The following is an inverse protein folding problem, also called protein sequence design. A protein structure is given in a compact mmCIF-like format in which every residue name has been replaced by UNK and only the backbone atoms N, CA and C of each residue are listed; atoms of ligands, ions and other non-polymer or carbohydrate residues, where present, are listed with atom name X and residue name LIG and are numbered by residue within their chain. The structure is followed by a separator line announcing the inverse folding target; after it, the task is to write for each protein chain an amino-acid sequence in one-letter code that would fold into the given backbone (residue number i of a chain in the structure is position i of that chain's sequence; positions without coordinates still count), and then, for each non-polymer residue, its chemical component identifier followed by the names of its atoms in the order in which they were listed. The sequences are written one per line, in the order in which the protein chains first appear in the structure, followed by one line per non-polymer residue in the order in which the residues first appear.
data_IF_326572952323
#
_entry.id   IF_326572952323
#
_cell.length_a   1.000
_cell.length_b   1.000
_cell.length_c   1.000
_cell.angle_alpha   90.00
_cell.angle_beta   90.00
_cell.angle_gamma   90.00
#
_symmetry.space_group_name_H-M   'P 1'
#
loop_
_entity.id
_entity.type
_entity.pdbx_description
1 polymer ?
#
# COMPACT_ATOMS: atom_id res chain seq x y z
N UNK A 1 12.23 -0.39 14.72
CA UNK A 1 11.01 -0.71 14.28
C UNK A 1 10.54 -2.80 14.80
N UNK A 2 11.33 -3.31 14.51
CA UNK A 2 10.80 -4.63 14.99
C UNK A 2 10.18 -5.21 16.15
N UNK A 3 10.53 -4.45 17.29
CA UNK A 3 9.69 -4.43 18.63
C UNK A 3 8.87 -4.03 18.94
N UNK A 4 8.37 -2.89 18.00
CA UNK A 4 7.16 -2.30 17.77
C UNK A 4 5.82 -3.09 17.21
N UNK A 5 5.86 -4.16 16.15
CA UNK A 5 4.98 -5.00 15.70
C UNK A 5 5.48 -6.24 15.41
N UNK A 6 5.93 -6.67 16.64
CA UNK A 6 6.60 -8.43 16.60
C UNK A 6 7.29 -8.56 15.77
N UNK A 7 8.10 -8.10 14.97
CA UNK A 7 8.86 -8.50 14.26
C UNK A 7 8.92 -8.23 12.58
N UNK A 8 7.36 -7.41 12.86
CA UNK A 8 6.69 -7.12 11.02
C UNK A 8 7.51 -5.56 11.01
N UNK A 9 7.41 -5.54 9.74
CA UNK A 9 7.67 -3.99 8.90
C UNK A 9 6.27 -3.43 8.06
N UNK A 10 5.89 -2.58 9.01
CA UNK A 10 4.56 -1.84 8.33
C UNK A 10 4.85 -1.05 6.90
N UNK A 11 4.29 -1.80 5.75
CA UNK A 11 4.41 -1.31 4.43
C UNK A 11 3.25 -0.84 3.92
N UNK A 12 2.96 0.36 3.50
CA UNK A 12 2.20 1.22 3.37
C UNK A 12 1.96 0.67 2.03
N UNK A 13 0.45 0.30 1.39
CA UNK A 13 0.76 -0.33 -0.09
C UNK A 13 -0.83 0.56 -0.41
N UNK A 14 -0.95 0.94 -2.09
CA UNK A 14 -2.20 1.03 -2.38
C UNK A 14 -1.95 0.77 -3.99
N UNK A 15 -2.88 0.19 -4.57
CA UNK A 15 -3.45 -0.73 -5.87
C UNK A 15 -4.84 0.35 -6.08
N UNK A 16 -4.01 0.40 -7.72
CA UNK A 16 -4.84 0.98 -9.03
C UNK A 16 -5.20 0.09 -9.96
N UNK A 17 -6.61 -0.45 -9.93
CA UNK A 17 -6.82 -1.95 -10.67
C UNK A 17 -7.94 -1.51 -11.97
N UNK A 18 -8.16 -2.68 -12.97
CA UNK A 18 -9.19 -2.66 -13.51
C UNK A 18 -10.92 -3.25 -13.22
N UNK A 19 -10.79 -3.58 -12.01
CA UNK A 19 -12.00 -3.63 -11.33
C UNK A 19 -11.78 -4.40 -10.26
N UNK A 20 -13.05 -4.75 -9.41
CA UNK A 20 -13.08 -5.04 -7.66
C UNK A 20 -12.77 -6.16 -7.45
N UNK A 21 -12.61 -7.47 -8.44
CA UNK A 21 -12.01 -9.10 -8.45
C UNK A 21 -10.70 -9.11 -8.70
N UNK A 22 -9.88 -9.40 -7.67
CA UNK A 22 -9.02 -9.56 -7.78
C UNK A 22 -8.49 -10.83 -8.79
N UNK A 23 -9.25 -11.70 -8.77
CA UNK A 23 -8.98 -12.94 -9.63
C UNK A 23 -9.34 -12.97 -10.97
N UNK A 24 -10.06 -11.68 -11.38
CA UNK A 24 -10.54 -11.38 -12.51
C UNK A 24 -10.06 -9.89 -13.29
N UNK A 25 -9.60 -8.73 -12.74
CA UNK A 25 -9.28 -7.91 -12.69
C UNK A 25 -7.83 -7.18 -12.88
N UNK A 26 -7.30 -6.69 -13.78
CA UNK A 26 -5.87 -6.67 -13.61
C UNK A 26 -5.22 -5.38 -12.55
N UNK A 27 -4.31 -5.58 -12.39
CA UNK A 27 -3.43 -4.89 -11.51
C UNK A 27 -3.12 -4.02 -12.37
N UNK A 28 -3.38 -2.20 -12.39
CA UNK A 28 -3.11 -1.22 -13.20
C UNK A 28 -1.88 -0.61 -12.48
N UNK A 29 -1.68 -0.10 -11.34
CA UNK A 29 -0.51 0.31 -10.25
C UNK A 29 -0.24 0.00 -9.45
N UNK A 30 0.82 0.68 -8.73
CA UNK A 30 0.88 -0.15 -6.91
C UNK A 30 2.06 0.66 -6.83
N UNK A 31 1.57 1.28 -5.35
CA UNK A 31 2.79 1.55 -4.67
C UNK A 31 3.17 1.09 -3.22
N UNK A 32 4.00 1.52 -2.86
CA UNK A 32 4.47 0.81 -1.39
C UNK A 32 5.71 1.86 -0.88
N UNK A 33 5.09 2.44 0.58
CA UNK A 33 5.96 3.17 1.25
C UNK A 33 6.39 2.11 2.86
N UNK A 34 6.80 1.69 2.96
CA UNK A 34 7.82 1.18 4.18
C UNK A 34 7.91 1.98 4.90
N UNK A 35 7.41 1.75 6.18
CA UNK A 35 7.63 2.93 6.91
C UNK A 35 8.78 2.80 8.32
N UNK A 36 9.52 4.40 8.38
CA UNK A 36 10.72 4.13 9.27
C UNK A 36 10.52 4.96 10.46
N UNK A 37 11.42 4.66 11.64
CA UNK A 37 11.05 5.63 12.53
C UNK A 37 12.33 6.28 12.63
N UNK A 38 11.82 7.65 13.03
CA UNK A 38 12.79 8.88 13.33
C UNK A 38 13.55 8.94 14.92
N UNK A 39 14.59 9.68 14.81
CA UNK A 39 15.36 9.75 16.09
C UNK A 39 14.93 9.89 17.77
N UNK A 40 13.09 10.03 17.40
CA UNK A 40 12.29 10.26 18.69
C UNK A 40 11.49 8.94 18.33
N UNK A 41 12.06 7.72 17.78
CA UNK A 41 11.15 6.94 17.69
C UNK A 41 9.81 6.88 16.90
N UNK A 42 9.12 8.14 16.75
CA UNK A 42 7.94 8.42 15.70
C UNK A 42 7.98 7.29 14.47
N UNK A 43 6.79 6.66 14.43
CA UNK A 43 6.94 6.92 12.76
C UNK A 43 7.14 7.79 11.65
N UNK A 44 7.57 7.24 10.72
CA UNK A 44 7.36 8.29 9.75
C UNK A 44 7.74 7.81 8.30
N UNK A 45 7.17 8.26 7.18
CA UNK A 45 7.07 7.77 5.76
C UNK A 45 8.99 7.42 5.36
N UNK A 46 9.05 6.09 4.74
CA UNK A 46 10.61 6.04 4.08
C UNK A 46 9.97 6.39 2.60
N UNK A 47 11.27 5.64 1.98
CA UNK A 47 11.45 6.16 0.06
C UNK A 47 10.23 5.17 -0.27
N UNK A 48 9.38 5.79 -1.02
CA UNK A 48 8.45 5.21 -1.51
C UNK A 48 9.06 4.17 -3.26
N UNK A 49 8.15 3.37 -3.09
CA UNK A 49 8.13 2.29 -4.38
C UNK A 49 7.14 2.39 -5.55
N UNK A 50 7.06 2.49 -7.06
CA UNK A 50 5.78 2.94 -7.48
C UNK A 50 6.22 2.58 -8.81
N UNK A 51 5.32 1.64 -9.28
CA UNK A 51 5.29 0.96 -10.79
C UNK A 51 3.90 1.09 -11.06
N UNK A 52 3.50 1.72 -12.86
CA UNK A 52 2.39 1.19 -13.43
C UNK A 52 2.87 -0.08 -13.88
N UNK A 53 1.83 -0.65 -14.24
CA UNK A 53 1.48 -1.93 -14.58
C UNK A 53 0.83 -2.65 -15.88
N UNK A 54 1.34 -3.08 -16.60
CA UNK A 54 0.49 -3.58 -18.05
C UNK A 54 -0.34 -4.59 -18.03
N UNK A 55 -1.49 -4.97 -18.01
CA UNK A 55 -2.16 -5.20 -17.54
C UNK A 55 -2.01 -6.62 -18.31
N UNK A 56 -2.33 -8.06 -17.41
CA UNK A 56 -1.82 -9.03 -17.22
C UNK A 56 -2.46 -9.73 -18.25
N UNK A 57 -2.16 -10.56 -18.79
CA UNK A 57 -2.63 -11.95 -20.09
C UNK A 57 -4.00 -12.53 -18.96
N UNK A 58 -5.07 -12.43 -19.69
CA UNK A 58 -5.83 -13.22 -19.52
C UNK A 58 -6.91 -12.08 -18.30
N UNK A 59 -6.61 -10.88 -17.76
CA UNK A 59 -7.27 -10.19 -16.70
C UNK A 59 -8.67 -9.51 -17.57
N UNK A 60 -9.40 -8.85 -16.87
CA UNK A 60 -10.21 -8.18 -17.61
C UNK A 60 -10.20 -6.40 -16.74
N UNK A 61 -10.87 -5.66 -17.57
CA UNK A 61 -11.04 -4.62 -17.27
C UNK A 61 -12.51 -3.62 -17.54
N UNK A 62 -12.87 -3.10 -16.55
CA UNK A 62 -14.31 -2.47 -16.52
C UNK A 62 -13.73 -1.05 -16.98
N UNK A 63 -14.61 -0.89 -17.84
CA UNK A 63 -14.62 0.44 -18.62
C UNK A 63 -14.89 1.55 -16.87
N UNK A 64 -15.42 1.27 -15.80
CA UNK A 64 -15.90 2.38 -14.93
C UNK A 64 -14.96 2.30 -14.00
N UNK A 65 -14.05 1.19 -14.51
CA UNK A 65 -12.55 1.58 -13.24
C UNK A 65 -11.51 2.84 -13.97
N UNK A 66 -11.18 2.48 -15.38
CA UNK A 66 -10.91 3.45 -15.59
C UNK A 66 -11.11 4.71 -15.50
N UNK A 67 -12.56 5.29 -15.60
CA UNK A 67 -12.92 6.20 -15.76
C UNK A 67 -13.20 6.67 -14.53
N UNK A 68 -12.90 6.07 -13.13
CA UNK A 68 -12.54 6.62 -11.93
C UNK A 68 -10.71 6.88 -12.04
N UNK A 69 -10.37 5.60 -12.62
CA UNK A 69 -9.21 6.37 -12.07
C UNK A 69 -8.52 7.25 -12.89
N UNK A 70 -9.03 7.36 -13.93
CA UNK A 70 -8.49 8.09 -14.71
C UNK A 70 -6.64 7.54 -15.60
N UNK A 71 -6.54 6.56 -15.35
CA UNK A 71 -5.27 5.64 -16.18
C UNK A 71 -5.70 5.67 -17.18
N UNK A 72 -4.84 6.00 -18.54
CA UNK A 72 -5.07 5.64 -19.88
C UNK A 72 -3.83 4.50 -19.68
N UNK A 73 -4.59 3.15 -20.24
CA UNK A 73 -3.75 2.17 -20.63
C UNK A 73 -2.71 2.29 -21.65
N UNK A 74 -2.94 2.83 -22.47
CA UNK A 74 -2.43 3.08 -23.80
C UNK A 74 -1.42 4.22 -23.79
N UNK A 75 -1.52 5.09 -22.98
CA UNK A 75 -0.96 6.24 -23.12
C UNK A 75 0.89 5.90 -22.89
N UNK A 76 1.48 6.45 -24.08
CA UNK A 76 2.91 6.13 -24.52
C UNK A 76 3.92 6.31 -23.59
N UNK A 77 3.90 7.48 -22.86
CA UNK A 77 4.62 7.92 -21.36
C UNK A 77 4.29 6.98 -19.98
N UNK A 78 3.77 6.37 -19.76
CA UNK A 78 2.86 5.64 -19.05
C UNK A 78 4.34 4.76 -18.94
N UNK A 79 5.02 4.12 -19.10
CA UNK A 79 6.09 3.37 -19.04
C UNK A 79 5.66 2.24 -17.91
N UNK A 80 4.72 1.18 -18.36
CA UNK A 80 4.13 0.10 -17.90
C UNK A 80 5.04 -0.91 -17.84
N UNK A 81 5.40 -1.53 -16.70
CA UNK A 81 6.14 -2.71 -16.29
C UNK A 81 5.47 -4.00 -16.67
N UNK A 82 6.17 -5.12 -17.05
CA UNK A 82 5.33 -6.28 -16.94
C UNK A 82 4.88 -6.61 -16.03
N UNK A 83 3.77 -7.52 -15.38
CA UNK A 83 3.60 -7.93 -14.06
C UNK A 83 4.03 -8.11 -13.03
N UNK A 84 5.30 -9.33 -13.54
CA UNK A 84 6.54 -9.59 -12.76
C UNK A 84 7.36 -8.37 -12.12
N UNK A 85 7.89 -7.45 -13.37
CA UNK A 85 8.87 -7.01 -13.04
C UNK A 85 8.28 -5.84 -12.43
N UNK A 86 7.12 -5.03 -12.05
CA UNK A 86 6.56 -4.26 -11.52
C UNK A 86 6.44 -4.94 -10.32
N UNK A 87 5.95 -5.95 -9.86
CA UNK A 87 6.01 -6.72 -7.99
C UNK A 87 7.85 -6.63 -7.87
N UNK A 88 8.92 -7.21 -8.70
CA UNK A 88 10.02 -7.29 -8.30
C UNK A 88 10.88 -5.86 -7.91
N UNK A 89 10.36 -4.74 -8.71
CA UNK A 89 10.40 -3.91 -8.33
C UNK A 89 9.61 -3.15 -7.01
N UNK A 90 8.49 -3.56 -6.63
CA UNK A 90 8.13 -3.33 -5.14
C UNK A 90 8.63 -4.19 -4.37
N UNK A 91 9.07 -5.47 -4.61
CA UNK A 91 9.14 -5.97 -3.47
C UNK A 91 10.77 -5.93 -3.34
N UNK A 92 11.98 -5.88 -3.85
CA UNK A 92 12.94 -5.40 -4.16
C UNK A 92 12.95 -4.31 -2.90
N UNK A 93 12.50 -3.14 -3.31
CA UNK A 93 12.13 -2.20 -1.84
C UNK A 93 11.84 -2.50 -0.73
N UNK A 94 10.93 -3.22 -1.05
CA UNK A 94 9.92 -3.49 0.56
C UNK A 94 11.34 -5.24 0.96
N UNK A 95 12.18 -5.87 0.67
CA UNK A 95 12.73 -6.77 1.20
C UNK A 95 14.21 -5.97 1.62
N UNK A 96 14.48 -4.68 0.90
CA UNK A 96 15.39 -3.85 1.26
C UNK A 96 14.69 -3.31 2.80
N UNK A 97 14.30 -2.90 2.94
CA UNK A 97 13.40 -2.38 4.31
C UNK A 97 13.37 -2.94 5.28
N UNK A 98 12.47 -4.52 5.36
CA UNK A 98 12.75 -5.44 5.81
C UNK A 98 13.89 -6.18 6.87
N UNK A 99 15.16 -5.73 5.71
CA UNK A 99 16.43 -6.25 6.02
C UNK A 99 17.27 -4.84 6.99
N UNK A 100 16.60 -3.70 6.39
CA UNK A 100 17.29 -2.62 7.11
C UNK A 100 16.93 -2.59 9.06
N UNK A 101 15.09 -2.92 9.01
CA UNK A 101 14.67 -2.89 10.35
C UNK A 101 15.06 -3.99 11.35
N UNK A 102 16.03 -5.02 10.58
CA UNK A 102 15.81 -6.43 11.47
C UNK A 102 14.59 -6.91 11.48
N UNK A 103 13.74 -6.66 10.69
CA UNK A 103 12.25 -7.37 10.80
C UNK A 103 11.97 -9.15 10.31
N UNK A 104 11.37 -9.57 10.21
CA UNK A 104 11.36 -10.92 9.60
C UNK A 104 10.29 -10.71 8.07
N UNK A 105 9.72 -10.09 7.88
CA UNK A 105 8.43 -9.79 6.85
C UNK A 105 7.83 -8.64 7.40
N UNK A 106 7.26 -7.92 6.01
CA UNK A 106 6.34 -6.95 5.77
C UNK A 106 4.62 -7.62 6.03
N UNK A 107 4.14 -6.07 7.02
CA UNK A 107 2.39 -6.15 7.22
C UNK A 107 2.03 -4.98 6.19
N UNK A 108 1.26 -5.41 5.32
CA UNK A 108 0.66 -4.39 4.53
C UNK A 108 -0.41 -4.02 5.67
N UNK A 109 -0.18 -2.17 5.06
CA UNK A 109 -1.16 -1.19 5.64
C UNK A 109 -2.03 -0.72 4.18
N UNK A 110 -3.34 -0.41 4.44
CA UNK A 110 -3.86 -0.12 3.38
C UNK A 110 -5.50 0.77 3.80
N UNK A 111 -6.11 1.62 3.11
CA UNK A 111 -7.45 1.67 3.53
C UNK A 111 -8.04 0.76 2.52
N UNK A 112 -8.82 -0.03 3.33
CA UNK A 112 -9.33 -1.18 2.96
C UNK A 112 -8.28 -2.18 2.05
N UNK A 113 -7.45 -2.33 3.51
CA UNK A 113 -5.90 -3.42 3.34
C UNK A 113 -6.12 -4.52 2.42
N UNK A 114 -7.49 -5.17 3.04
CA UNK A 114 -7.52 -6.90 2.32
C UNK A 114 -7.39 -6.54 0.77
N UNK A 115 -8.47 -5.29 0.42
CA UNK A 115 -8.41 -5.29 -1.64
C UNK A 115 -7.41 -5.04 -1.65
N UNK A 116 -6.41 -4.17 -1.69
CA UNK A 116 -4.69 -4.94 -1.99
C UNK A 116 -3.69 -5.87 -1.68
N UNK A 117 -4.10 -6.55 -0.60
CA UNK A 117 -3.26 -7.84 -0.64
C UNK A 117 -3.96 -9.00 -1.67
N UNK A 118 -5.17 -8.32 -1.76
CA UNK A 118 -6.04 -9.37 -2.67
C UNK A 118 -5.24 -9.68 -4.30
N UNK A 119 -5.57 -8.41 -4.28
CA UNK A 119 -4.15 -7.81 -5.84
C UNK A 119 -2.93 -8.38 -6.30
N UNK A 120 -2.50 -8.07 -4.81
CA UNK A 120 -1.08 -8.57 -4.97
C UNK A 120 -0.64 -10.12 -4.43
N UNK A 121 -1.99 -10.53 -4.41
CA UNK A 121 -1.32 -12.20 -3.95
C UNK A 121 -2.03 -12.68 -5.43
N UNK A 122 -3.00 -11.73 -5.84
CA UNK A 122 -3.65 -12.41 -7.30
C UNK A 122 -2.19 -12.53 -8.40
N UNK A 123 -1.87 -11.20 -8.69
CA UNK A 123 -0.52 -11.11 -9.26
C UNK A 123 0.55 -12.11 -9.36
N UNK A 124 1.34 -12.37 -7.58
CA UNK A 124 1.68 -13.37 -7.12
C UNK A 124 1.73 -14.43 -7.95
N UNK A 125 0.44 -15.20 -7.58
CA UNK A 125 -0.17 -15.90 -8.39
C UNK A 125 0.15 -16.31 -10.03
N UNK A 126 -0.56 -15.11 -10.69
CA UNK A 126 -0.02 -15.15 -11.70
C UNK A 126 1.03 -14.98 -12.36
N UNK A 127 2.24 -14.34 -11.97
CA UNK A 127 3.11 -13.81 -12.40
C UNK A 127 4.42 -15.29 -11.88
N UNK A 128 3.88 -16.06 -10.91
CA UNK A 128 5.24 -17.07 -10.71
C UNK A 128 5.71 -16.86 -9.83
N UNK A 129 5.73 -15.22 -8.99
CA UNK A 129 6.19 -14.76 -8.05
C UNK A 129 7.45 -15.33 -6.34
N UNK A 130 8.14 -15.89 -6.73
CA UNK A 130 7.81 -16.78 -5.66
C UNK A 130 8.55 -16.22 -3.98
N UNK A 131 8.85 -14.86 -4.04
CA UNK A 131 9.72 -14.13 -2.51
C UNK A 131 8.71 -12.93 -2.50
N UNK A 132 7.48 -13.41 -1.85
CA UNK A 132 6.38 -11.91 -1.72
C UNK A 132 6.82 -11.91 -0.30
N UNK A 133 7.40 -10.56 0.06
CA UNK A 133 7.18 -10.07 1.38
C UNK A 133 6.75 -9.82 2.30
N UNK A 134 4.89 -10.13 2.16
CA UNK A 134 4.06 -9.25 2.21
C UNK A 134 3.42 -10.36 3.55
N UNK A 135 3.14 -10.80 4.56
CA UNK A 135 2.22 -11.86 5.39
C UNK A 135 1.43 -11.80 4.29
N UNK A 136 1.06 -12.85 4.34
CA UNK A 136 -0.34 -14.07 3.34
C UNK A 136 -1.82 -13.18 3.50
N UNK A 137 -1.90 -12.79 4.90
CA UNK A 137 -3.39 -12.32 5.21
C UNK A 137 -3.47 -11.38 6.39
N UNK A 138 -2.40 -11.35 6.64
CA UNK A 138 -2.39 -10.28 8.49
C UNK A 138 -2.12 -8.74 7.63
N UNK A 139 -3.13 -8.03 7.58
CA UNK A 139 -3.27 -6.54 7.70
C UNK A 139 -2.91 -5.19 8.65
N UNK A 140 -2.62 -4.31 8.23
CA UNK A 140 -3.62 -2.89 8.91
C UNK A 140 -4.29 -2.47 8.03
N UNK A 141 -5.66 -2.15 9.00
CA UNK A 141 -6.45 -1.24 7.99
C UNK A 141 -6.89 0.13 8.21
N UNK A 142 -6.69 0.70 7.64
CA UNK A 142 -6.44 2.21 8.62
C UNK A 142 -8.12 2.91 7.92
N UNK A 143 -8.92 1.82 7.54
CA UNK A 143 -10.05 2.46 7.73
C UNK A 143 -11.06 2.08 9.10
N UNK A 144 -10.84 0.53 9.59
CA UNK A 144 -10.85 0.24 10.91
C UNK A 144 -10.27 1.55 11.83
N UNK A 145 -8.53 2.07 11.78
CA UNK A 145 -8.05 3.00 12.76
C UNK A 145 -8.73 4.08 12.75
N UNK A 146 -9.38 4.90 11.64
CA UNK A 146 -9.78 5.96 10.99
C UNK A 146 -11.04 6.20 11.73
N UNK A 147 -12.04 5.39 11.94
CA UNK A 147 -13.10 4.80 12.26
C UNK A 147 -13.35 5.46 13.47
N UNK A 148 -11.94 4.28 14.32
CA UNK A 148 -12.26 4.55 15.76
C UNK A 148 -11.29 6.02 15.89
N UNK A 149 -10.00 6.38 15.58
CA UNK A 149 -9.94 7.82 15.65
C UNK A 149 -10.34 8.92 15.32
N UNK A 150 -11.14 9.20 14.52
CA UNK A 150 -11.84 10.51 13.86
C UNK A 150 -13.12 9.93 13.52
N UNK A 151 -13.91 8.84 13.63
CA UNK A 151 -15.25 9.13 13.04
C UNK A 151 -15.02 8.75 11.59
N UNK A 152 -14.10 8.97 10.76
CA UNK A 152 -14.25 8.93 9.49
C UNK A 152 -13.69 6.97 8.84
N UNK A 153 -14.40 6.83 7.86
CA UNK A 153 -14.17 5.69 6.98
C UNK A 153 -13.77 5.54 5.61
N UNK A 154 -13.79 7.05 4.97
CA UNK A 154 -13.07 7.28 3.53
C UNK A 154 -12.01 8.01 4.05
N UNK A 155 -11.32 7.76 2.98
CA UNK A 155 -10.03 8.27 3.08
C UNK A 155 -9.65 10.05 2.91
N UNK A 156 -10.44 10.33 1.72
CA UNK A 156 -10.23 11.73 2.07
C UNK A 156 -10.71 12.53 3.05
N UNK A 157 -11.50 11.83 3.74
CA UNK A 157 -12.13 12.57 4.93
C UNK A 157 -11.54 12.72 6.25
N UNK A 158 -10.90 10.85 6.35
CA UNK A 158 -9.94 10.88 7.51
C UNK A 158 -8.46 11.10 7.81
N UNK A 159 -7.97 11.41 6.47
CA UNK A 159 -6.38 12.62 5.86
C UNK A 159 -7.19 14.13 6.79
N UNK A 160 -8.18 14.31 6.15
CA UNK A 160 -8.76 15.77 6.44
C UNK A 160 -9.31 16.14 8.09
N UNK A 161 -9.75 15.08 8.72
CA UNK A 161 -9.96 15.16 10.35
C UNK A 161 -8.61 14.77 10.89
N UNK A 162 -7.71 14.20 10.23
CA UNK A 162 -6.58 13.86 10.87
C UNK A 162 -5.21 14.98 10.90
N UNK A 163 -5.85 16.05 10.42
CA UNK A 163 -5.29 17.60 10.04
C UNK A 163 -4.26 17.55 8.95
N UNK A 164 -4.49 16.75 7.97
CA UNK A 164 -3.66 16.86 6.40
C UNK A 164 -4.51 16.99 5.37
N UNK A 165 -3.66 18.23 4.62
CA UNK A 165 -4.50 18.71 3.02
C UNK A 165 -4.58 17.49 2.44
N UNK A 166 -5.77 17.20 1.37
CA UNK A 166 -6.34 16.60 0.27
C UNK A 166 -6.28 17.29 -0.54
N UNK A 167 -5.74 16.95 -1.49
CA UNK A 167 -6.17 17.56 -3.21
C UNK A 167 -6.87 16.15 -4.40
N UNK A 168 -7.45 16.50 -4.45
CA UNK A 168 -8.64 15.71 -4.83
C UNK A 168 -8.75 15.53 -6.65
N UNK A 169 -7.44 16.43 -7.22
CA UNK A 169 -6.36 16.31 -8.65
C UNK A 169 -6.23 15.14 -8.53
N UNK A 170 -5.50 14.61 -7.52
CA UNK A 170 -4.34 13.84 -7.10
C UNK A 170 -4.93 12.47 -6.92
N UNK A 171 -6.05 12.31 -6.24
CA UNK A 171 -6.80 11.48 -5.81
C UNK A 171 -6.61 10.11 -6.83
N UNK A 172 -7.03 8.87 -6.62
CA UNK A 172 -6.60 7.89 -7.35
C UNK A 172 -5.03 7.76 -8.63
N UNK A 173 -4.41 8.38 -7.49
CA UNK A 173 -2.70 8.03 -7.81
C UNK A 173 -2.51 7.02 -7.17
N UNK A 174 -1.80 5.85 -7.14
CA UNK A 174 -1.61 4.65 -6.23
C UNK A 174 -0.45 5.38 -5.50
N UNK A 175 0.15 6.15 -5.35
CA UNK A 175 1.72 6.89 -5.42
C UNK A 175 0.68 7.82 -4.06
N UNK A 176 -0.11 8.87 -4.98
CA UNK A 176 -0.60 10.06 -3.75
C UNK A 176 -1.60 8.76 -2.56
N UNK A 177 -2.47 8.46 -3.09
CA UNK A 177 -3.03 7.39 -1.94
C UNK A 177 -2.15 6.82 -0.97
N UNK A 178 -1.15 6.38 -1.63
CA UNK A 178 -0.58 5.23 -0.68
C UNK A 178 0.50 6.79 0.29
N UNK A 179 0.82 7.89 -0.06
CA UNK A 179 1.77 8.80 0.70
C UNK A 179 0.20 9.77 1.78
N UNK A 180 -0.93 9.32 1.79
CA UNK A 180 -1.77 9.83 2.22
C UNK A 180 -2.31 9.14 3.46
N UNK A 181 -2.10 7.91 3.08
CA UNK A 181 -2.71 6.52 4.02
C UNK A 181 -1.10 6.46 4.62
N UNK A 182 -0.22 6.25 4.38
CA UNK A 182 1.08 6.46 5.34
C UNK A 182 0.78 8.03 6.59
N UNK A 183 0.74 8.63 6.25
CA UNK A 183 0.46 9.66 6.74
C UNK A 183 -0.85 10.15 7.86
N UNK A 184 -1.48 9.59 7.91
CA UNK A 184 -3.03 8.76 8.35
C UNK A 184 -2.52 7.72 9.13
N UNK A 185 -1.79 7.14 8.51
CA UNK A 185 -1.28 5.59 9.54
C UNK A 185 -0.32 6.12 10.47
N UNK A 186 0.69 6.88 10.07
CA UNK A 186 1.52 7.51 11.20
C UNK A 186 1.25 8.11 12.51
N UNK A 187 0.10 8.96 11.94
CA UNK A 187 -0.35 9.84 13.15
C UNK A 187 -1.21 9.01 14.00
N UNK A 188 -1.71 8.35 13.84
CA UNK A 188 -2.51 7.19 14.22
C UNK A 188 -1.98 6.46 15.31
N UNK A 189 -1.07 5.61 14.74
CA UNK A 189 -0.27 5.09 15.40
C UNK A 189 0.65 6.07 16.43
N UNK A 190 1.17 7.09 15.94
CA UNK A 190 2.16 7.63 17.02
C UNK A 190 1.18 8.72 17.86
N UNK A 191 -0.18 8.22 18.04
CA UNK A 191 -0.77 8.75 18.91
C UNK A 191 -1.18 7.86 20.22
N UNK A 192 -0.81 6.64 19.91
CA UNK A 192 -0.69 5.90 21.10
C UNK A 192 0.34 5.30 21.51
N UNK A 193 0.76 4.96 22.24
CA UNK A 193 2.01 4.81 23.49
C UNK A 193 2.54 3.36 22.86
N UNK A 194 3.77 3.61 22.62
CA UNK A 194 4.56 2.24 22.42
C UNK A 194 4.61 0.93 22.99
N UNK A 195 4.17 -0.19 22.74
CA UNK A 195 3.77 -1.31 23.42
C UNK A 195 5.10 -1.65 24.68
N UNK A 196 4.46 -1.55 25.98
CA UNK A 196 6.18 -1.72 27.06
C UNK A 196 6.99 -2.77 26.38
N UNK A 197 8.40 -3.00 26.40
CA UNK A 197 8.75 -3.98 26.35
C UNK A 197 8.31 -5.09 27.35
N UNK A 198 7.49 -6.23 26.45
CA UNK A 198 7.28 -7.42 27.66
C UNK A 198 8.56 -8.03 27.99
N UNK A 199 8.91 -8.64 28.84
CA UNK A 199 10.36 -9.13 29.69
C UNK A 199 9.80 -10.43 28.78
#
# INVERSE_FOLDING_TARGET
MSRRFRGFLPVVVDVETGGFDAGRHALLEIAAIPLELDDAGQLVLGTSAHAHVVPAEGTQIDPQSLEVTGIDIHHPFRLAKPEHEALEHIFAAVRAAVRRHNCQRAILVGHNAHFDLGFVNAAVARSGHKRNPFHPFSVFDTVTLAGVAYGQTVLARAVQAAGFHWDPAQAHSALYDTEQTARLFCRIANAWPAPSPQG
#
